data_IF_479186847972
#
_entry.id   IF_479186847972
#
_cell.length_a   1.000
_cell.length_b   1.000
_cell.length_c   1.000
_cell.angle_alpha   90.00
_cell.angle_beta   90.00
_cell.angle_gamma   90.00
#
_symmetry.space_group_name_H-M   'P 1'
#
loop_
_entity.id
_entity.type
_entity.pdbx_description
1 polymer ?
#
# COMPACT_ATOMS: atom_id res chain seq x y z
N UNK A 1 -37.31 47.95 27.41
CA UNK A 1 -35.90 47.85 26.99
C UNK A 1 -36.74 46.18 26.50
N UNK A 2 -36.90 45.99 25.66
CA UNK A 2 -36.84 44.56 24.78
C UNK A 2 -35.62 44.06 24.67
N UNK A 3 -35.28 42.96 25.71
CA UNK A 3 -34.52 41.68 26.31
C UNK A 3 -34.14 41.09 24.75
N UNK A 4 -32.68 41.27 24.78
CA UNK A 4 -32.22 40.78 23.53
C UNK A 4 -31.89 38.97 23.34
N UNK A 5 -33.41 38.18 23.50
CA UNK A 5 -33.35 36.75 24.14
C UNK A 5 -32.80 36.09 23.11
N UNK A 6 -32.19 36.94 21.50
CA UNK A 6 -32.24 36.21 20.34
C UNK A 6 -31.08 35.84 20.12
N UNK A 7 -29.79 36.58 21.23
CA UNK A 7 -28.63 35.81 21.39
C UNK A 7 -28.27 34.82 22.07
N UNK A 8 -28.82 34.41 22.69
CA UNK A 8 -28.99 33.03 23.32
C UNK A 8 -28.83 31.61 22.27
N UNK A 9 -29.66 32.22 21.54
CA UNK A 9 -29.86 30.50 20.35
C UNK A 9 -28.27 30.87 19.73
N UNK A 10 -28.11 32.03 19.39
CA UNK A 10 -26.55 32.35 18.27
C UNK A 10 -25.81 31.72 19.19
N UNK A 11 -25.79 32.32 20.59
CA UNK A 11 -24.38 31.61 21.76
C UNK A 11 -24.31 30.18 21.72
N UNK A 12 -26.27 29.56 21.49
CA UNK A 12 -25.78 27.88 21.65
C UNK A 12 -25.10 27.18 20.57
N UNK A 13 -25.28 28.40 19.42
CA UNK A 13 -24.78 27.60 18.07
C UNK A 13 -23.11 27.88 17.90
N UNK A 14 -22.47 29.10 18.54
CA UNK A 14 -21.58 29.92 18.20
C UNK A 14 -20.54 29.17 19.32
N UNK A 15 -21.10 28.36 20.08
CA UNK A 15 -20.04 27.40 21.80
C UNK A 15 -19.26 26.30 20.86
N UNK A 16 -20.61 25.52 20.68
CA UNK A 16 -20.10 24.48 20.39
C UNK A 16 -19.09 24.75 18.92
N UNK A 17 -19.32 25.52 18.13
CA UNK A 17 -19.10 24.97 16.67
C UNK A 17 -17.66 26.31 16.62
N UNK A 18 -17.32 27.09 17.61
CA UNK A 18 -15.57 27.31 18.07
C UNK A 18 -15.32 26.33 18.99
N UNK A 19 -16.23 25.45 19.71
CA UNK A 19 -15.37 24.40 20.65
C UNK A 19 -14.69 23.16 19.54
N UNK A 20 -15.32 22.90 18.36
CA UNK A 20 -15.24 22.23 17.40
C UNK A 20 -14.18 22.46 16.64
N UNK A 21 -14.34 23.87 16.31
CA UNK A 21 -13.22 24.39 15.57
C UNK A 21 -11.67 24.00 16.37
N UNK A 22 -11.55 24.62 17.93
CA UNK A 22 -10.73 24.61 18.66
C UNK A 22 -10.08 22.92 18.80
N UNK A 23 -11.04 22.45 18.76
CA UNK A 23 -10.85 20.55 18.64
C UNK A 23 -9.92 20.00 17.41
N UNK A 24 -10.77 20.46 16.54
CA UNK A 24 -9.75 20.34 15.37
C UNK A 24 -8.27 20.73 15.06
N UNK A 25 -7.79 22.26 15.58
CA UNK A 25 -7.00 22.43 15.47
C UNK A 25 -6.08 22.02 16.35
N UNK A 26 -6.33 21.69 17.67
CA UNK A 26 -6.04 20.45 18.58
C UNK A 26 -5.22 19.05 17.96
N UNK A 27 -6.30 18.65 17.70
CA UNK A 27 -6.06 17.40 17.20
C UNK A 27 -4.96 17.58 15.87
N UNK A 28 -5.54 18.49 15.49
CA UNK A 28 -4.18 18.57 14.10
C UNK A 28 -3.10 19.20 14.31
N UNK A 29 -2.70 19.38 15.61
CA UNK A 29 -1.22 20.20 16.64
C UNK A 29 -0.79 18.67 17.00
N UNK A 30 -1.66 17.81 17.25
CA UNK A 30 -1.50 16.42 18.04
C UNK A 30 -0.76 15.70 17.36
N UNK A 31 -1.61 15.41 15.84
CA UNK A 31 -1.44 14.37 15.18
C UNK A 31 -1.34 15.04 13.48
N UNK A 32 -0.18 15.58 13.46
CA UNK A 32 0.15 16.52 11.64
C UNK A 32 -0.38 15.56 10.64
N UNK A 33 -0.71 15.96 9.63
CA UNK A 33 -0.75 15.42 8.01
C UNK A 33 0.44 15.26 7.77
N UNK A 34 0.84 14.06 7.75
CA UNK A 34 2.11 13.43 6.81
C UNK A 34 2.41 13.99 5.78
N UNK A 35 3.47 14.71 5.40
CA UNK A 35 3.58 15.26 3.83
C UNK A 35 3.40 14.84 2.27
N UNK A 36 2.84 15.28 1.81
CA UNK A 36 2.42 14.40 0.65
C UNK A 36 3.94 13.87 -0.09
N UNK A 37 3.33 12.63 -0.45
CA UNK A 37 4.84 11.66 -0.90
C UNK A 37 5.09 12.33 -2.31
N UNK A 38 6.21 12.60 -2.14
CA UNK A 38 7.01 12.57 -3.92
C UNK A 38 6.62 12.16 -4.85
N UNK A 39 6.42 10.70 -4.71
CA UNK A 39 6.10 9.89 -5.75
C UNK A 39 4.32 9.04 -5.28
N UNK A 40 3.78 9.58 -6.28
CA UNK A 40 2.60 9.01 -5.48
C UNK A 40 2.06 7.37 -6.69
N UNK A 41 3.05 6.74 -7.56
CA UNK A 41 2.33 6.32 -8.69
C UNK A 41 3.78 5.31 -8.61
N UNK A 42 3.87 4.46 -9.00
CA UNK A 42 5.35 3.40 -9.33
C UNK A 42 4.86 1.91 -9.39
N UNK A 43 5.61 1.30 -10.77
CA UNK A 43 5.28 0.13 -11.11
C UNK A 43 6.74 -0.65 -10.69
N UNK A 44 6.90 -2.00 -10.35
CA UNK A 44 7.39 -2.83 -9.94
C UNK A 44 7.50 -4.56 -10.24
N UNK A 45 8.48 -4.25 -11.08
CA UNK A 45 8.79 -5.62 -12.16
C UNK A 45 8.40 -7.05 -10.83
N UNK A 46 7.66 -7.77 -11.24
CA UNK A 46 7.37 -9.22 -10.04
C UNK A 46 7.36 -10.28 -10.84
N UNK A 47 8.52 -11.45 -10.21
CA UNK A 47 8.74 -12.68 -10.38
C UNK A 47 8.68 -13.49 -9.46
N UNK A 48 7.84 -14.52 -9.74
CA UNK A 48 7.08 -15.10 -8.95
C UNK A 48 7.46 -16.89 -9.25
N UNK A 49 8.48 -17.65 -8.85
CA UNK A 49 7.85 -18.76 -9.22
C UNK A 49 7.37 -19.96 -7.89
N UNK A 50 6.42 -20.79 -8.09
CA UNK A 50 5.88 -21.38 -7.65
C UNK A 50 5.75 -22.98 -7.85
N UNK A 51 5.45 -23.96 -6.30
CA UNK A 51 5.11 -25.05 -7.24
C UNK A 51 3.72 -24.98 -7.21
N UNK A 52 2.89 -26.03 -7.59
CA UNK A 52 1.54 -26.46 -7.32
C UNK A 52 1.20 -27.84 -7.52
N UNK A 53 0.25 -28.69 -6.94
CA UNK A 53 0.48 -30.15 -7.27
C UNK A 53 1.61 -30.53 -7.82
N UNK A 54 2.57 -29.77 -7.15
CA UNK A 54 4.07 -30.81 -7.80
C UNK A 54 4.27 -30.35 -9.18
N UNK A 55 3.94 -29.36 -9.68
CA UNK A 55 3.87 -28.91 -11.47
C UNK A 55 4.57 -27.47 -10.75
N UNK A 56 5.58 -27.06 -11.49
CA UNK A 56 6.64 -25.71 -11.45
C UNK A 56 5.54 -25.01 -12.22
N UNK A 57 5.38 -23.48 -11.72
CA UNK A 57 4.79 -22.90 -12.82
C UNK A 57 5.71 -20.96 -11.82
N UNK A 58 5.73 -20.35 -13.46
CA UNK A 58 5.93 -19.08 -13.35
C UNK A 58 5.55 -17.98 -13.57
N UNK A 59 5.64 -16.91 -13.06
CA UNK A 59 4.36 -15.93 -13.13
C UNK A 59 5.61 -14.66 -13.62
N UNK A 60 4.81 -14.12 -14.30
CA UNK A 60 5.52 -12.35 -13.84
C UNK A 60 4.71 -11.62 -14.40
N UNK A 61 4.86 -10.52 -13.75
CA UNK A 61 3.71 -9.13 -13.14
C UNK A 61 4.01 -8.02 -13.18
N UNK A 62 3.48 -6.95 -12.79
CA UNK A 62 3.73 -5.90 -12.15
C UNK A 62 3.11 -5.37 -11.23
N UNK A 63 3.66 -5.10 -10.23
CA UNK A 63 2.69 -4.25 -9.00
C UNK A 63 2.96 -2.83 -9.07
N UNK A 64 1.62 -2.21 -9.23
CA UNK A 64 1.52 -1.30 -8.81
C UNK A 64 1.08 -0.48 -7.99
N UNK A 65 1.86 0.26 -7.26
CA UNK A 65 2.09 0.74 -5.72
C UNK A 65 1.64 2.72 -5.53
N UNK A 66 0.37 2.97 -5.37
CA UNK A 66 -0.42 4.31 -5.72
C UNK A 66 -0.79 4.46 -4.15
N UNK A 67 -0.34 5.79 -3.98
CA UNK A 67 -0.75 6.71 -3.04
C UNK A 67 -2.34 7.26 -3.10
N UNK A 68 -3.24 6.48 -1.70
CA UNK A 68 -4.50 6.19 -1.54
C UNK A 68 -4.93 7.45 -0.57
N UNK A 69 -4.46 8.55 -0.40
CA UNK A 69 -4.71 9.84 1.03
C UNK A 69 -3.98 9.47 1.73
N UNK A 70 -4.60 9.96 2.99
CA UNK A 70 -3.90 9.85 4.40
C UNK A 70 -4.97 9.07 5.15
N UNK A 71 -4.67 8.21 5.77
CA UNK A 71 -5.14 7.02 7.32
C UNK A 71 -5.06 7.98 8.01
N UNK A 72 -6.05 7.54 9.14
CA UNK A 72 -6.08 7.34 10.57
C UNK A 72 -5.80 6.28 11.40
N UNK A 73 -5.40 6.19 12.18
CA UNK A 73 -5.37 4.39 13.57
C UNK A 73 -5.11 5.64 14.38
N UNK A 74 -5.84 4.77 15.85
CA UNK A 74 -5.27 5.36 17.07
C UNK A 74 -3.79 5.18 17.91
N UNK A 75 -3.24 4.06 16.86
CA UNK A 75 -1.64 3.71 17.74
C UNK A 75 -0.57 4.47 16.54
N UNK A 76 -0.93 5.21 15.57
CA UNK A 76 0.02 5.69 14.62
C UNK A 76 -0.71 7.23 13.86
N UNK A 77 -1.74 7.52 14.61
CA UNK A 77 -2.16 8.89 13.79
C UNK A 77 -2.57 9.15 12.71
N UNK A 78 -2.42 10.14 11.55
CA UNK A 78 -2.46 10.29 10.73
C UNK A 78 -0.61 9.34 9.91
N UNK A 79 -1.37 8.66 8.76
CA UNK A 79 -0.55 7.82 8.51
C UNK A 79 -0.57 8.03 6.46
N UNK A 80 0.33 7.83 5.50
CA UNK A 80 -0.36 7.90 4.01
C UNK A 80 -0.57 6.23 3.76
N UNK A 81 -1.98 6.56 3.14
CA UNK A 81 -2.38 5.39 2.67
C UNK A 81 -1.54 5.06 1.17
N UNK A 82 -1.27 3.72 1.35
CA UNK A 82 -0.83 2.82 -0.38
C UNK A 82 -1.68 2.26 -0.25
N UNK A 83 -1.57 1.87 -1.97
CA UNK A 83 -2.20 0.58 -2.35
C UNK A 83 -1.30 -0.11 -3.44
N UNK A 84 -1.65 -1.38 -3.08
CA UNK A 84 -0.72 -2.15 -4.18
C UNK A 84 -2.06 -2.90 -5.27
N UNK A 85 -1.88 -2.62 -6.46
CA UNK A 85 -2.65 -3.63 -7.33
C UNK A 85 -1.62 -4.52 -8.06
N UNK A 86 -1.81 -5.95 -8.88
CA UNK A 86 -1.84 -6.43 -9.74
C UNK A 86 -1.91 -5.73 -11.46
N UNK A 87 -0.76 -5.32 -12.27
CA UNK A 87 -1.28 -4.71 -13.48
C UNK A 87 -2.03 -5.80 -14.40
N UNK A 88 -2.37 -7.46 -14.20
CA UNK A 88 -2.33 -8.37 -14.84
C UNK A 88 -4.61 -8.13 -14.90
N UNK A 89 -4.61 -8.10 -13.11
CA UNK A 89 -5.94 -8.22 -12.89
C UNK A 89 -6.54 -6.99 -11.75
N UNK A 90 -5.87 -6.43 -11.55
CA UNK A 90 -6.36 -5.15 -10.64
C UNK A 90 -6.16 -5.88 -9.57
N UNK A 91 -5.88 -6.53 -8.75
CA UNK A 91 -5.99 -7.45 -7.25
C UNK A 91 -5.08 -7.27 -6.66
N UNK A 92 -5.12 -6.77 -5.14
CA UNK A 92 -4.78 -6.37 -4.71
C UNK A 92 -3.73 -7.95 -3.99
N UNK A 93 -3.68 -8.80 -4.38
CA UNK A 93 -3.19 -10.20 -4.38
C UNK A 93 -3.08 -10.79 -5.35
N UNK A 94 -2.12 -11.85 -5.30
CA UNK A 94 -2.31 -12.77 -6.00
C UNK A 94 -3.09 -14.07 -5.52
N UNK A 95 -3.97 -14.31 -6.22
CA UNK A 95 -4.53 -14.95 -6.11
C UNK A 95 -4.30 -16.69 -7.16
N UNK A 96 -4.18 -17.77 -6.81
CA UNK A 96 -3.72 -19.42 -7.15
C UNK A 96 -4.78 -19.97 -7.45
N UNK A 97 -5.45 -20.09 -5.99
CA UNK A 97 -7.10 -20.90 -5.88
C UNK A 97 -8.39 -20.14 -5.14
N UNK A 98 -9.25 -20.44 -5.70
CA UNK A 98 -10.91 -20.36 -5.50
C UNK A 98 -11.48 -20.91 -5.75
N UNK A 99 -11.91 -21.26 -4.60
CA UNK A 99 -13.41 -22.88 -4.79
C UNK A 99 -13.77 -22.34 -3.90
N UNK A 100 -15.68 -23.23 -3.91
CA UNK A 100 -16.38 -23.01 -3.10
C UNK A 100 -16.76 -24.22 -2.59
N UNK A 101 -16.63 -24.48 -1.56
CA UNK A 101 -17.49 -26.04 -0.65
C UNK A 101 -18.10 -25.60 -0.12
N UNK A 102 -19.63 -25.73 -0.35
CA UNK A 102 -20.91 -25.65 0.18
C UNK A 102 -20.90 -24.14 0.17
N UNK A 103 -21.16 -23.67 1.76
CA UNK A 103 -21.38 -22.34 1.85
C UNK A 103 -20.11 -21.80 1.80
N UNK A 104 -19.10 -22.43 2.06
CA UNK A 104 -17.53 -21.51 2.26
C UNK A 104 -17.10 -21.61 0.81
N UNK A 105 -16.64 -20.08 1.04
CA UNK A 105 -15.71 -19.75 -0.11
C UNK A 105 -14.21 -19.95 0.42
N UNK A 106 -13.49 -20.88 -0.12
CA UNK A 106 -11.92 -20.95 0.04
C UNK A 106 -11.01 -20.35 -0.84
N UNK A 107 -10.30 -19.46 -0.69
CA UNK A 107 -9.30 -18.45 -1.28
C UNK A 107 -7.93 -18.63 -1.18
N UNK A 108 -6.81 -19.22 -1.81
CA UNK A 108 -5.79 -19.50 -1.43
C UNK A 108 -4.92 -18.46 -2.84
N UNK A 109 -3.85 -17.53 -1.68
CA UNK A 109 -3.24 -16.04 -2.26
C UNK A 109 -1.89 -16.09 -1.77
N UNK A 110 -1.31 -15.37 -2.53
CA UNK A 110 -0.25 -14.56 -1.91
C UNK A 110 -0.12 -13.24 -1.54
N UNK A 111 0.15 -12.88 -0.10
CA UNK A 111 0.01 -10.66 -0.25
C UNK A 111 1.34 -10.20 -1.36
N UNK A 112 0.90 -9.15 -1.41
CA UNK A 112 2.13 -8.91 -2.68
C UNK A 112 2.82 -7.82 -1.49
N UNK A 113 2.72 -7.93 -0.56
CA UNK A 113 3.74 -7.32 0.94
C UNK A 113 3.47 -6.13 1.43
N UNK A 114 3.90 -4.95 1.88
CA UNK A 114 3.67 -3.77 2.56
C UNK A 114 3.88 -3.25 1.53
N UNK A 115 2.94 -1.72 1.02
CA UNK A 115 3.51 -1.16 -0.11
C UNK A 115 4.10 0.16 0.84
N UNK A 116 3.96 0.64 1.64
CA UNK A 116 5.36 1.62 2.47
C UNK A 116 6.18 1.21 2.12
N UNK A 117 7.18 -0.16 1.95
CA UNK A 117 8.24 -0.15 2.34
C UNK A 117 8.36 -0.77 0.13
N UNK A 118 7.49 -1.23 -0.74
CA UNK A 118 8.21 -0.45 -1.73
C UNK A 118 8.37 0.51 -2.37
N UNK A 119 7.16 1.84 -1.63
CA UNK A 119 7.19 3.41 -1.86
C UNK A 119 8.32 3.93 -1.26
N UNK A 120 9.48 3.34 -1.28
CA UNK A 120 10.20 3.76 -0.48
C UNK A 120 9.99 4.50 1.15
N UNK A 121 8.54 4.40 1.88
CA UNK A 121 8.44 5.25 2.80
C UNK A 121 7.95 4.45 3.96
N UNK A 122 9.27 3.69 4.29
CA UNK A 122 8.68 2.47 5.24
C UNK A 122 8.12 3.16 6.83
N UNK A 123 7.44 2.66 7.70
CA UNK A 123 6.86 3.42 8.89
C UNK A 123 8.10 3.63 9.61
N UNK A 124 8.21 4.78 10.11
CA UNK A 124 9.61 5.15 10.91
C UNK A 124 10.00 4.45 11.89
N UNK A 125 8.74 4.10 12.74
CA UNK A 125 8.63 3.76 13.86
C UNK A 125 8.55 1.96 14.14
N UNK A 126 9.16 1.34 12.92
CA UNK A 126 8.73 -0.11 12.42
C UNK A 126 9.98 -0.33 11.97
N UNK A 127 11.28 -1.01 12.46
CA UNK A 127 12.23 -1.57 11.97
C UNK A 127 11.81 -2.47 10.98
N UNK A 128 10.78 -2.86 9.69
CA UNK A 128 9.82 -3.51 9.39
C UNK A 128 11.09 -3.73 8.11
N UNK A 129 11.62 -5.46 8.45
CA UNK A 129 11.93 -5.90 7.31
C UNK A 129 10.63 -6.70 6.05
N UNK A 130 10.55 -5.80 5.08
CA UNK A 130 9.25 -6.80 3.85
C UNK A 130 9.78 -8.23 4.54
N UNK A 131 8.96 -9.02 4.75
CA UNK A 131 8.57 -10.53 4.98
C UNK A 131 7.87 -11.04 3.61
N UNK A 132 9.00 -10.86 2.36
CA UNK A 132 8.26 -11.62 1.31
C UNK A 132 7.28 -13.15 1.89
N UNK A 133 6.20 -13.24 0.62
CA UNK A 133 5.77 -14.48 1.63
C UNK A 133 6.29 -15.46 1.68
N UNK A 134 6.86 -16.51 2.75
CA UNK A 134 7.56 -17.84 2.67
C UNK A 134 6.49 -18.62 2.36
N UNK A 135 5.09 -18.31 3.01
CA UNK A 135 3.87 -19.32 2.56
C UNK A 135 2.64 -18.47 2.12
N UNK A 136 1.83 -19.30 1.52
CA UNK A 136 0.62 -18.90 0.83
C UNK A 136 -0.28 -18.86 2.28
N UNK A 137 -1.31 -17.74 1.93
CA UNK A 137 -2.12 -17.42 2.83
C UNK A 137 -3.81 -18.29 2.39
N UNK A 138 -4.41 -18.65 3.11
CA UNK A 138 -5.84 -19.01 3.16
C UNK A 138 -6.69 -18.59 3.82
N UNK A 139 -7.65 -18.03 2.59
CA UNK A 139 -8.85 -17.21 3.10
C UNK A 139 -9.79 -18.02 3.02
N UNK A 140 -11.18 -18.20 3.95
CA UNK A 140 -12.19 -18.79 4.21
C UNK A 140 -13.31 -17.85 4.83
N UNK A 141 -14.18 -17.62 3.53
CA UNK A 141 -15.29 -16.90 4.14
C UNK A 141 -16.82 -17.62 3.67
N UNK A 142 -17.47 -17.67 5.41
CA UNK A 142 -18.78 -18.49 5.25
C UNK A 142 -19.69 -17.37 5.62
N UNK A 143 -20.72 -16.78 4.76
CA UNK A 143 -21.80 -16.00 5.11
C UNK A 143 -20.45 -14.51 5.26
N UNK A 144 -21.32 -13.97 6.34
CA UNK A 144 -20.54 -12.76 6.86
C UNK A 144 -19.32 -13.37 7.31
N UNK A 145 -18.66 -13.99 7.58
CA UNK A 145 -17.47 -14.23 8.22
C UNK A 145 -16.86 -14.62 7.73
N UNK A 146 -15.28 -13.63 8.15
CA UNK A 146 -13.79 -14.08 7.06
C UNK A 146 -12.54 -14.01 8.16
N UNK A 147 -12.22 -15.57 7.71
CA UNK A 147 -11.19 -15.94 8.62
C UNK A 147 -10.22 -15.78 7.18
N UNK A 148 -8.84 -15.30 8.19
CA UNK A 148 -7.29 -15.44 7.23
C UNK A 148 -6.37 -16.24 7.85
N UNK A 149 -5.71 -17.46 7.64
CA UNK A 149 -4.93 -18.26 8.25
C UNK A 149 -3.62 -18.30 7.27
N UNK A 150 -2.24 -19.04 7.84
CA UNK A 150 -1.32 -19.57 6.99
C UNK A 150 -1.60 -20.89 6.41
N UNK A 151 -1.12 -20.82 5.04
CA UNK A 151 -1.23 -22.12 4.83
C UNK A 151 -0.36 -23.34 5.10
N UNK A 152 -0.12 -23.33 6.49
CA UNK A 152 1.12 -24.31 6.76
C UNK A 152 0.56 -26.04 7.22
N UNK A 153 -1.07 -26.27 7.74
CA UNK A 153 -1.01 -27.63 7.35
C UNK A 153 -2.78 -27.88 6.95
N UNK A 154 -3.57 -28.56 7.01
CA UNK A 154 -4.47 -29.64 6.77
C UNK A 154 -5.06 -29.92 5.17
N UNK A 155 -6.14 -30.59 5.06
CA UNK A 155 -6.50 -30.83 3.46
C UNK A 155 -5.99 -30.06 2.22
N UNK A 156 -6.31 -28.87 2.61
CA UNK A 156 -5.65 -28.35 1.31
C UNK A 156 -4.48 -27.70 1.29
N UNK A 157 -4.07 -28.09 2.33
CA UNK A 157 -2.00 -28.05 1.89
C UNK A 157 -1.93 -29.35 1.17
N UNK A 158 -2.41 -30.18 1.52
CA UNK A 158 -2.15 -31.52 1.27
C UNK A 158 -2.46 -31.74 -0.28
N UNK A 159 -3.71 -31.35 -0.63
CA UNK A 159 -4.39 -31.39 -1.92
C UNK A 159 -3.62 -30.69 -2.76
N UNK A 160 -3.30 -29.11 -2.54
CA UNK A 160 -3.10 -28.41 -3.63
C UNK A 160 -1.23 -28.16 -3.56
N UNK A 161 -0.64 -28.38 -2.23
CA UNK A 161 0.93 -28.52 -1.87
C UNK A 161 1.84 -27.63 -2.69
N UNK A 162 1.01 -26.24 -1.87
CA UNK A 162 2.03 -25.11 -2.56
C UNK A 162 3.24 -24.64 -1.68
N UNK A 163 4.04 -24.61 -2.43
CA UNK A 163 5.39 -23.70 -2.26
C UNK A 163 6.30 -22.33 -2.75
N UNK A 164 6.54 -21.78 -2.38
CA UNK A 164 7.03 -20.53 -3.24
C UNK A 164 8.53 -21.50 -3.41
N UNK A 165 8.80 -20.78 -4.62
CA UNK A 165 10.40 -21.17 -4.80
C UNK A 165 11.15 -19.59 -4.56
N UNK A 166 10.53 -19.00 -5.20
CA UNK A 166 11.01 -17.49 -5.48
C UNK A 166 10.07 -16.26 -5.54
N UNK A 167 10.26 -14.98 -4.98
CA UNK A 167 9.48 -14.43 -5.07
C UNK A 167 10.53 -12.99 -5.03
N UNK A 168 10.88 -12.46 -6.48
CA UNK A 168 11.51 -11.28 -6.49
C UNK A 168 10.50 -10.50 -6.73
N UNK A 169 11.03 -8.85 -6.46
CA UNK A 169 10.47 -7.72 -6.69
C UNK A 169 11.72 -6.63 -6.98
N UNK A 170 11.92 -6.38 -8.23
CA UNK A 170 13.23 -5.43 -8.75
C UNK A 170 12.63 -3.56 -8.43
N UNK A 171 13.77 -3.03 -8.65
CA UNK A 171 13.15 -1.59 -8.53
C UNK A 171 12.08 -1.09 -9.07
N UNK A 172 11.62 0.23 -8.66
CA UNK A 172 10.38 0.55 -9.82
C UNK A 172 10.26 0.92 -11.18
N UNK A 173 10.28 0.46 -12.22
CA UNK A 173 9.77 0.58 -13.64
C UNK A 173 10.08 2.35 -13.41
N UNK A 174 10.72 2.69 -14.11
CA UNK A 174 11.23 4.37 -14.49
C UNK A 174 9.98 4.49 -15.32
N UNK A 175 9.22 4.91 -15.13
CA UNK A 175 7.59 5.60 -16.21
C UNK A 175 8.28 7.13 -16.23
N UNK A 176 8.88 7.17 -17.25
CA UNK A 176 8.98 8.72 -17.46
C UNK A 176 7.83 8.71 -18.45
N UNK A 177 7.00 9.20 -17.38
CA UNK A 177 5.62 9.83 -17.77
C UNK A 177 6.35 11.33 -18.86
N UNK A 178 6.42 11.73 -19.68
CA UNK A 178 6.56 12.62 -20.54
C UNK A 178 5.49 13.76 -19.99
N UNK A 179 5.63 14.65 -19.12
CA UNK A 179 4.65 16.11 -18.76
C UNK A 179 4.21 16.71 -19.90
N UNK A 180 2.64 16.57 -20.75
CA UNK A 180 2.30 17.10 -21.63
C UNK A 180 2.08 18.56 -21.01
N UNK A 181 3.24 19.29 -21.45
CA UNK A 181 3.08 21.00 -21.52
C UNK A 181 2.85 21.79 -20.09
N UNK A 182 4.24 22.10 -19.56
CA UNK A 182 4.11 23.29 -19.27
C UNK A 182 4.62 23.58 -17.67
N UNK A 183 6.20 23.45 -17.70
CA UNK A 183 6.66 24.74 -17.40
C UNK A 183 8.17 24.54 -17.05
N UNK A 184 9.17 24.99 -17.80
CA UNK A 184 10.55 25.00 -17.54
C UNK A 184 11.26 25.57 -16.25
N UNK A 185 11.28 24.75 -15.46
CA UNK A 185 12.52 24.57 -13.90
C UNK A 185 12.48 23.44 -13.43
N UNK A 186 13.49 22.47 -13.52
CA UNK A 186 14.81 22.44 -13.33
C UNK A 186 15.06 21.08 -14.08
N UNK A 187 15.96 21.29 -15.33
CA UNK A 187 16.97 20.65 -15.96
C UNK A 187 18.44 21.16 -15.57
N UNK A 188 18.89 20.75 -14.19
CA UNK A 188 20.26 21.34 -14.14
C UNK A 188 20.96 20.39 -13.05
N UNK A 189 20.49 19.49 -12.76
CA UNK A 189 21.42 18.89 -11.60
C UNK A 189 22.34 16.88 -12.04
N UNK A 190 22.19 17.07 -13.57
CA UNK A 190 23.41 15.75 -14.20
C UNK A 190 24.28 16.34 -15.28
N UNK A 191 24.31 17.42 -15.37
CA UNK A 191 25.36 17.82 -16.77
C UNK A 191 26.99 18.22 -15.99
N UNK A 192 27.36 17.96 -14.81
CA UNK A 192 29.00 18.61 -14.11
C UNK A 192 28.88 17.21 -13.35
N UNK A 193 28.98 15.92 -13.69
CA UNK A 193 30.42 15.20 -13.42
C UNK A 193 30.59 13.98 -14.12
N UNK A 194 30.97 14.19 -15.57
CA UNK A 194 31.81 12.78 -16.50
C UNK A 194 32.32 13.56 -17.69
N UNK A 195 33.38 14.29 -17.26
CA UNK A 195 34.49 14.82 -18.10
C UNK A 195 35.72 14.80 -17.88
N UNK A 196 36.93 14.28 -18.22
CA UNK A 196 38.05 14.33 -18.35
C UNK A 196 39.21 13.52 -16.78
N UNK A 197 39.96 12.97 -17.22
CA UNK A 197 40.53 12.18 -18.36
C UNK A 197 41.14 11.30 -18.07
N UNK A 198 41.97 10.80 -19.08
CA UNK A 198 42.80 9.75 -19.09
C UNK A 198 43.73 10.57 -19.90
N UNK A 199 45.37 10.77 -20.13
CA UNK A 199 46.25 10.79 -21.00
C UNK A 199 47.61 10.80 -20.14
N UNK A 200 48.24 9.70 -20.84
CA UNK A 200 49.70 9.20 -20.66
C UNK A 200 50.48 11.07 -20.42
N UNK A 201 51.82 10.50 -19.47
CA UNK A 201 53.23 10.54 -19.53
C UNK A 201 54.14 9.37 -19.14
#
# INVERSE_FOLDING_TARGET
MKKRYWLIPLLILAVPALLIVLFSRFVNSVYPEPPKPAVKYAEFPLHAVYIMNGQRHELRDTIIGEYDGTGWNEGNGKFRKWKLTLKSSGADRLTLVKTKEGDVEIEIFFSLGHAEYLMGDPDKDRNYKQNYPSSPLISKKEGRMNSTSLFTSGEWSEKYNIRILEWETGPPIQNHFEAENGDLFEILLSRTMFNGGWSSY
#
